data_IF_855269171471
#
_entry.id   IF_855269171471
#
_cell.length_a   1.000
_cell.length_b   1.000
_cell.length_c   1.000
_cell.angle_alpha   90.00
_cell.angle_beta   90.00
_cell.angle_gamma   90.00
#
_symmetry.space_group_name_H-M   'P 1'
#
loop_
_entity.id
_entity.type
_entity.pdbx_description
1 polymer ?
#
# COMPACT_ATOMS: atom_id res chain seq x y z
N UNK A 1 -13.28 -5.01 3.78
CA UNK A 1 -12.41 -5.54 4.43
C UNK A 1 -11.18 -4.42 4.28
N UNK A 2 -10.66 -4.27 2.93
CA UNK A 2 -9.60 -3.60 2.28
C UNK A 2 -9.98 -2.24 2.29
N UNK A 3 -11.17 -1.42 2.16
CA UNK A 3 -11.34 0.16 2.72
C UNK A 3 -10.93 0.58 4.19
N UNK A 4 -11.26 -0.52 5.24
CA UNK A 4 -10.79 0.17 6.46
C UNK A 4 -9.11 -0.18 6.32
N UNK A 5 -8.60 -1.18 6.00
CA UNK A 5 -7.17 -1.39 6.15
C UNK A 5 -6.10 -0.03 5.08
N UNK A 6 -7.16 0.11 4.37
CA UNK A 6 -6.34 1.01 3.68
C UNK A 6 -6.50 2.64 4.09
N UNK A 7 -7.29 2.90 4.69
CA UNK A 7 -7.63 4.02 5.50
C UNK A 7 -6.87 4.03 6.74
N UNK A 8 -6.27 2.97 7.65
CA UNK A 8 -5.52 2.76 8.57
C UNK A 8 -3.89 2.47 8.20
N UNK A 9 -3.48 2.35 6.70
CA UNK A 9 -2.06 2.36 6.40
C UNK A 9 -1.19 3.06 7.14
N UNK A 10 -1.74 4.42 7.04
CA UNK A 10 -0.76 5.45 7.85
C UNK A 10 -0.31 5.36 9.57
N UNK A 11 -1.39 4.40 10.10
CA UNK A 11 -1.33 4.18 11.35
C UNK A 11 0.37 3.01 12.03
N UNK A 12 0.98 3.81 12.71
CA UNK A 12 2.03 3.34 13.21
C UNK A 12 1.44 1.66 13.90
N UNK A 13 1.89 0.38 14.44
CA UNK A 13 1.75 -0.27 15.39
C UNK A 13 2.78 -1.18 15.87
N UNK A 14 2.83 -1.31 16.59
CA UNK A 14 3.78 -1.81 17.86
C UNK A 14 3.61 -3.62 17.43
N UNK A 15 2.91 -4.24 17.59
CA UNK A 15 3.26 -5.38 16.99
C UNK A 15 2.27 -5.78 15.40
N UNK A 16 2.83 -5.97 14.62
CA UNK A 16 2.47 -6.09 12.85
C UNK A 16 0.87 -6.71 12.78
N UNK A 17 0.62 -7.64 13.81
CA UNK A 17 -0.21 -8.61 13.70
C UNK A 17 -1.66 -7.78 14.17
N UNK A 18 -1.41 -6.34 14.96
CA UNK A 18 -2.50 -5.57 15.59
C UNK A 18 -2.85 -5.08 14.19
N UNK A 19 -1.99 -5.02 13.12
CA UNK A 19 -2.47 -4.19 12.02
C UNK A 19 -3.78 -4.58 11.61
N UNK A 20 -4.03 -5.82 11.58
CA UNK A 20 -4.92 -7.17 10.83
C UNK A 20 -6.47 -7.01 11.70
N UNK A 21 -5.81 -7.14 13.44
CA UNK A 21 -7.15 -7.66 14.69
C UNK A 21 -7.19 -6.33 14.75
N UNK A 22 -6.80 -5.36 14.90
CA UNK A 22 -7.21 -3.93 14.83
C UNK A 22 -8.38 -3.98 14.31
N UNK A 23 -8.54 -4.07 12.51
CA UNK A 23 -8.91 -3.32 11.78
C UNK A 23 -10.87 -4.71 12.04
N UNK A 24 -10.02 -5.85 12.16
CA UNK A 24 -11.15 -6.69 12.05
C UNK A 24 -12.57 -5.82 13.24
N UNK A 25 -12.01 -5.26 14.09
CA UNK A 25 -13.20 -5.06 15.31
C UNK A 25 -13.79 -3.66 14.45
N UNK A 26 -13.58 -2.90 13.36
CA UNK A 26 -14.15 -2.16 12.42
C UNK A 26 -14.95 -2.68 11.83
N UNK A 27 -14.70 -3.83 10.96
CA UNK A 27 -14.85 -4.69 9.99
C UNK A 27 -16.87 -5.18 10.68
N UNK A 28 -17.72 -5.14 9.72
CA UNK A 28 -19.33 -6.14 10.02
C UNK A 28 -18.76 -7.66 10.89
N UNK A 29 -19.71 -8.15 11.59
CA UNK A 29 -19.81 -9.39 12.42
C UNK A 29 -19.49 -10.19 11.52
N UNK A 30 -20.05 -10.29 9.88
CA UNK A 30 -20.00 -11.41 9.19
C UNK A 30 -18.72 -11.90 8.53
N UNK A 31 -17.43 -10.65 8.49
CA UNK A 31 -16.16 -11.19 8.08
C UNK A 31 -15.40 -10.65 9.62
N UNK A 32 -15.51 -10.04 10.67
CA UNK A 32 -15.02 -10.17 12.05
C UNK A 32 -14.57 -11.34 12.48
N UNK A 33 -16.11 -12.81 12.74
CA UNK A 33 -16.09 -13.77 13.06
C UNK A 33 -15.34 -14.92 11.86
N UNK A 34 -14.72 -13.97 11.11
CA UNK A 34 -13.91 -14.97 9.67
C UNK A 34 -12.20 -15.44 10.41
N UNK A 35 -12.00 -14.02 10.77
CA UNK A 35 -10.46 -14.15 11.79
C UNK A 35 -10.36 -14.09 12.86
N UNK A 36 -10.20 -15.25 14.08
CA UNK A 36 -10.12 -14.59 15.14
C UNK A 36 -9.04 -14.55 15.39
N UNK A 37 -8.48 -13.56 16.04
CA UNK A 37 -7.30 -12.97 17.00
C UNK A 37 -6.47 -14.00 17.26
N UNK A 38 -5.58 -14.34 16.65
CA UNK A 38 -4.18 -15.17 17.56
C UNK A 38 -2.92 -14.53 17.40
N UNK A 39 -2.52 -14.02 18.56
CA UNK A 39 -0.51 -14.01 18.30
C UNK A 39 -0.25 -15.33 18.81
N UNK A 40 -0.62 -15.91 18.84
CA UNK A 40 0.54 -17.40 18.41
C UNK A 40 0.85 -17.77 17.58
N UNK A 41 0.54 -17.11 16.28
CA UNK A 41 0.66 -17.14 14.84
C UNK A 41 1.63 -16.55 14.37
N UNK A 42 2.17 -16.77 13.16
CA UNK A 42 3.54 -16.52 12.92
C UNK A 42 2.79 -15.30 12.17
N UNK A 43 3.11 -14.32 11.83
CA UNK A 43 2.60 -13.08 11.16
C UNK A 43 2.57 -13.36 9.64
N UNK A 44 3.47 -14.10 8.69
CA UNK A 44 3.33 -14.68 7.54
C UNK A 44 2.04 -15.06 7.32
N UNK A 45 1.79 -16.23 8.33
CA UNK A 45 0.23 -16.81 8.42
C UNK A 45 -0.83 -15.78 8.17
N UNK A 46 -0.74 -14.67 9.43
CA UNK A 46 -1.75 -14.27 9.68
C UNK A 46 -2.36 -13.09 8.28
N UNK A 47 -1.01 -12.71 7.66
CA UNK A 47 -1.25 -12.02 6.19
C UNK A 47 -1.41 -12.33 5.51
N UNK A 48 -1.22 -14.11 5.04
CA UNK A 48 -1.01 -15.02 3.77
C UNK A 48 -2.71 -14.58 4.49
N UNK A 49 -3.67 -15.31 5.16
CA UNK A 49 -4.79 -15.78 5.45
C UNK A 49 -5.82 -14.12 5.11
N UNK A 50 -5.01 -13.15 5.57
CA UNK A 50 -5.82 -11.84 5.62
C UNK A 50 -6.07 -11.72 3.78
N UNK A 51 -4.83 -11.50 3.37
CA UNK A 51 -4.75 -11.68 1.63
C UNK A 51 -5.72 -12.30 1.04
N UNK A 52 -6.17 -13.70 1.67
CA UNK A 52 -6.55 -15.04 0.69
C UNK A 52 -7.94 -14.13 1.01
N UNK A 53 -8.56 -13.68 2.26
CA UNK A 53 -9.76 -13.73 2.78
C UNK A 53 -10.39 -12.47 1.89
N UNK A 54 -9.36 -11.35 1.70
CA UNK A 54 -9.97 -10.54 1.30
C UNK A 54 -9.65 -10.61 -0.61
N UNK A 55 -9.17 -11.61 -0.79
CA UNK A 55 -9.22 -11.60 -2.73
C UNK A 55 -10.43 -13.01 -3.11
N UNK A 56 -11.17 -13.50 -1.66
CA UNK A 56 -11.76 -14.48 -1.75
C UNK A 56 -13.35 -13.27 -1.39
N UNK A 57 -13.41 -12.60 -0.60
CA UNK A 57 -14.66 -11.39 -0.20
C UNK A 57 -14.65 -10.55 -1.09
N UNK A 58 -13.64 -9.71 -1.74
CA UNK A 58 -13.87 -8.77 -2.56
C UNK A 58 -13.77 -8.98 -3.77
N UNK A 59 -14.94 -8.23 -4.35
CA UNK A 59 -14.89 -8.17 -5.71
C UNK A 59 -14.20 -6.81 -6.36
N UNK A 60 -13.46 -7.08 -7.39
CA UNK A 60 -12.33 -6.00 -7.82
C UNK A 60 -11.06 -5.91 -7.74
N UNK A 61 -10.38 -7.23 -7.08
CA UNK A 61 -9.30 -7.27 -6.99
C UNK A 61 -8.21 -6.01 -6.34
N UNK A 62 -9.41 -5.68 -5.27
CA UNK A 62 -9.08 -4.05 -3.93
C UNK A 62 -7.82 -4.18 -3.92
N UNK A 63 -7.06 -5.66 -3.26
CA UNK A 63 -6.08 -5.77 -2.34
C UNK A 63 -4.77 -5.28 -3.41
N UNK A 64 -4.78 -5.39 -4.77
CA UNK A 64 -3.98 -4.89 -5.84
C UNK A 64 -3.77 -3.23 -6.16
N UNK A 65 -5.15 -3.01 -5.92
CA UNK A 65 -5.10 -1.61 -6.14
C UNK A 65 -5.13 -0.69 -4.89
N UNK A 66 -5.64 -1.24 -4.08
CA UNK A 66 -4.92 -0.26 -2.55
C UNK A 66 -3.41 -0.77 -1.83
N UNK A 67 -2.78 -1.61 -2.22
CA UNK A 67 -1.98 -2.14 -1.46
C UNK A 67 -0.61 -2.39 -2.43
N UNK A 68 0.94 -1.72 -1.97
CA UNK A 68 1.91 -1.68 -2.22
C UNK A 68 2.19 -3.40 -1.59
N UNK A 69 2.84 -4.09 -2.89
CA UNK A 69 3.89 -4.99 -2.32
C UNK A 69 5.18 -4.78 -2.41
N UNK A 70 5.76 -3.99 -3.14
CA UNK A 70 7.01 -3.24 -2.08
C UNK A 70 7.75 -3.49 -0.91
N UNK A 71 8.11 -4.76 -0.25
CA UNK A 71 8.15 -5.01 1.06
C UNK A 71 9.41 -4.64 1.17
N UNK A 72 9.52 -4.23 2.72
CA UNK A 72 10.68 -4.00 3.20
C UNK A 72 11.39 -4.60 4.53
N UNK A 73 12.50 -4.51 4.75
CA UNK A 73 13.19 -5.55 5.92
C UNK A 73 12.62 -6.82 5.99
N UNK A 74 12.87 -7.43 7.25
CA UNK A 74 12.90 -8.67 7.36
C UNK A 74 11.31 -9.66 6.61
N UNK A 75 10.37 -9.31 6.38
CA UNK A 75 9.36 -9.35 6.08
C UNK A 75 9.43 -9.93 4.74
N UNK A 76 10.25 -9.23 3.73
CA UNK A 76 10.78 -9.44 2.54
C UNK A 76 10.81 -10.82 2.05
N UNK A 77 11.65 -11.50 2.93
CA UNK A 77 12.13 -12.89 2.29
C UNK A 77 11.37 -14.14 3.43
N UNK A 78 9.93 -13.74 3.94
CA UNK A 78 9.19 -14.14 4.76
C UNK A 78 7.79 -14.43 4.22
N UNK A 79 7.52 -13.75 3.61
CA UNK A 79 5.99 -13.67 2.61
C UNK A 79 6.16 -13.71 1.28
N UNK A 80 4.53 -14.53 0.72
CA UNK A 80 5.08 -14.57 -0.60
C UNK A 80 4.66 -13.65 -1.67
N UNK A 81 5.15 -13.35 -2.79
CA UNK A 81 5.44 -12.54 -3.24
C UNK A 81 4.31 -11.30 -3.48
N UNK A 82 3.01 -12.03 -3.80
CA UNK A 82 1.72 -12.33 -3.83
C UNK A 82 0.63 -11.17 -2.53
N UNK A 83 1.98 -11.45 -1.38
CA UNK A 83 1.19 -11.24 -0.08
C UNK A 83 1.54 -9.24 0.36
N UNK A 84 1.19 -8.83 0.53
CA UNK A 84 1.70 -6.94 0.41
C UNK A 84 1.83 -7.28 1.92
N UNK A 85 2.72 -6.07 2.62
CA UNK A 85 3.27 -6.22 4.08
C UNK A 85 2.55 -4.93 5.06
N UNK A 86 1.33 -5.43 5.49
CA UNK A 86 0.70 -4.86 5.99
C UNK A 86 1.20 -3.78 6.74
N UNK A 87 1.86 -3.73 7.79
CA UNK A 87 2.51 -2.48 8.49
C UNK A 87 3.31 -1.88 8.09
N UNK A 88 4.10 -2.02 7.14
CA UNK A 88 4.79 -1.01 6.08
C UNK A 88 4.05 -1.02 4.70
N UNK A 89 3.11 -0.37 5.13
CA UNK A 89 2.78 0.53 3.47
C UNK A 89 3.09 1.72 3.39
N UNK A 90 4.01 2.08 2.06
CA UNK A 90 4.17 3.09 1.54
C UNK A 90 2.71 4.10 0.94
N UNK A 91 2.65 4.90 1.51
CA UNK A 91 1.79 6.02 0.91
C UNK A 91 1.93 5.92 -0.54
N UNK A 92 1.27 4.95 -1.02
CA UNK A 92 0.54 5.06 -2.63
C UNK A 92 0.32 6.96 -3.01
N UNK A 93 1.06 7.57 -3.10
CA UNK A 93 0.50 8.99 -3.28
C UNK A 93 -0.74 8.56 -3.63
N UNK A 94 -1.99 9.50 -3.29
CA UNK A 94 -3.27 9.56 -3.73
C UNK A 94 -2.72 10.99 -5.20
N UNK A 95 -2.15 11.76 -5.06
CA UNK A 95 -1.61 12.82 -5.75
C UNK A 95 -1.29 11.52 -7.40
N UNK A 96 -0.85 10.61 -7.08
CA UNK A 96 -0.40 10.14 -8.67
C UNK A 96 -1.46 9.20 -9.24
N UNK A 97 -2.90 8.66 -8.28
CA UNK A 97 -3.99 7.86 -9.13
C UNK A 97 -4.87 8.52 -10.11
N UNK A 98 -4.66 9.96 -9.71
CA UNK A 98 -5.56 11.27 -10.58
C UNK A 98 -4.63 11.68 -11.58
N UNK A 99 -3.35 11.47 -11.95
CA UNK A 99 -2.83 11.87 -12.92
C UNK A 99 -1.93 11.04 -14.04
N UNK A 100 -2.97 10.03 -13.95
CA UNK A 100 -2.95 9.45 -15.72
C UNK A 100 -4.06 9.82 -16.28
N UNK A 101 -4.95 11.23 -15.94
CA UNK A 101 -5.58 11.69 -16.63
C UNK A 101 -4.74 12.17 -18.17
N UNK A 102 -4.62 11.54 -19.19
CA UNK A 102 -4.33 11.88 -20.46
C UNK A 102 -4.60 13.53 -20.65
N UNK A 103 -3.51 14.54 -20.63
CA UNK A 103 -3.29 15.72 -21.32
C UNK A 103 -2.04 16.51 -20.82
N UNK A 104 -0.68 16.96 -21.55
CA UNK A 104 0.04 17.13 -21.19
C UNK A 104 -0.04 18.79 -21.05
N UNK A 105 0.29 19.17 -19.42
CA UNK A 105 -0.30 20.90 -18.98
C UNK A 105 1.12 21.33 -20.02
N UNK A 106 0.57 22.14 -20.96
CA UNK A 106 1.70 23.12 -22.07
C UNK A 106 1.81 24.06 -20.83
N UNK A 107 3.00 24.11 -20.44
CA UNK A 107 4.13 25.22 -19.80
C UNK A 107 4.35 26.21 -20.41
N UNK A 108 3.47 26.97 -21.46
CA UNK A 108 4.16 28.42 -21.72
C UNK A 108 5.47 28.70 -20.57
N UNK A 109 6.64 29.66 -21.31
CA UNK A 109 7.54 29.63 -21.21
C UNK A 109 7.83 31.09 -19.54
N UNK A 110 8.60 30.56 -18.90
CA UNK A 110 9.84 31.16 -17.82
C UNK A 110 11.24 31.73 -18.77
N UNK A 111 11.92 32.27 -18.79
CA UNK A 111 13.13 32.12 -19.64
C UNK A 111 14.46 32.18 -18.92
N UNK A 112 14.92 31.21 -18.31
CA UNK A 112 16.22 30.84 -17.72
C UNK A 112 17.08 32.31 -18.02
N UNK A 113 17.81 33.16 -17.48
CA UNK A 113 18.50 33.83 -17.77
C UNK A 113 20.02 33.60 -17.97
N UNK A 114 20.38 33.07 -18.93
CA UNK A 114 21.87 32.80 -19.48
C UNK A 114 22.50 34.10 -18.89
N UNK A 115 23.56 33.68 -17.62
CA UNK A 115 24.98 34.45 -17.82
C UNK A 115 25.70 33.78 -18.84
N UNK A 116 26.10 34.72 -19.63
CA UNK A 116 26.99 33.94 -20.88
C UNK A 116 28.73 33.73 -20.34
N UNK A 117 29.17 32.88 -21.36
CA UNK A 117 31.07 32.88 -21.77
C UNK A 117 31.33 31.57 -21.63
N UNK A 118 31.90 31.49 -22.73
CA UNK A 118 32.70 30.86 -23.40
C UNK A 118 32.74 29.40 -24.02
N UNK A 119 32.75 29.12 -25.09
CA UNK A 119 33.84 28.31 -25.60
C UNK A 119 33.78 26.66 -26.33
N UNK A 120 33.91 26.97 -28.06
CA UNK A 120 34.62 26.89 -28.94
C UNK A 120 34.70 25.13 -29.60
N UNK A 121 33.96 24.79 -30.98
CA UNK A 121 34.24 24.10 -31.65
C UNK A 121 34.30 22.73 -31.80
N UNK A 122 33.36 21.81 -32.79
CA UNK A 122 33.75 22.01 -34.30
C UNK A 122 32.25 22.39 -34.95
#
# INVERSE_FOLDING_TARGET
MTSVLSLTKIFKVSDPCDKIYGCLGLLPESVSEIIQPDYRKPITTVYTEAAQLILEKEPNYSLFSNFSFQKAGLLKRLLPSWVPDFASQRLLSYKNVRLWSSSKPTMMGFPRRISSIDNCLW
#
